data_IF_639625936361
#
_entry.id   IF_639625936361
#
_cell.length_a   1.000
_cell.length_b   1.000
_cell.length_c   1.000
_cell.angle_alpha   90.00
_cell.angle_beta   90.00
_cell.angle_gamma   90.00
#
_symmetry.space_group_name_H-M   'P 1'
#
loop_
_entity.id
_entity.type
_entity.pdbx_description
1 polymer ?
#
# COMPACT_ATOMS: atom_id res chain seq x y z
N UNK A 1 50.68 31.28 6.58
CA UNK A 1 49.57 30.77 5.69
C UNK A 1 49.25 29.41 6.19
N UNK A 2 47.82 29.80 6.57
CA UNK A 2 47.18 28.88 6.97
C UNK A 2 46.37 27.99 5.65
N UNK A 3 46.20 26.65 5.39
CA UNK A 3 46.34 25.61 4.80
C UNK A 3 44.75 25.95 4.82
N UNK A 4 44.34 26.23 3.25
CA UNK A 4 42.53 26.60 2.58
C UNK A 4 41.94 24.83 3.30
N UNK A 5 42.34 24.62 3.76
CA UNK A 5 41.46 23.22 3.95
C UNK A 5 40.30 23.16 5.07
N UNK A 6 40.59 24.20 5.79
CA UNK A 6 38.96 24.38 7.09
C UNK A 6 37.90 25.07 6.27
N UNK A 7 37.73 25.30 5.33
CA UNK A 7 36.03 25.66 4.75
C UNK A 7 35.36 24.71 3.54
N UNK A 8 34.67 23.72 4.60
CA UNK A 8 33.80 23.11 3.91
C UNK A 8 32.75 22.20 4.61
N UNK A 9 32.90 22.12 6.12
CA UNK A 9 31.76 22.06 7.40
C UNK A 9 31.14 22.98 7.87
N UNK A 10 30.66 23.90 7.27
CA UNK A 10 29.75 24.23 7.56
C UNK A 10 28.02 23.54 7.41
N UNK A 11 27.44 23.47 8.38
CA UNK A 11 25.98 22.64 8.97
C UNK A 11 25.05 23.71 7.60
N UNK A 12 24.88 22.39 6.69
CA UNK A 12 23.72 23.17 6.22
C UNK A 12 22.02 23.29 6.86
N UNK A 13 21.79 24.76 7.26
CA UNK A 13 20.72 24.94 7.63
C UNK A 13 19.57 23.65 7.25
N UNK A 14 18.87 23.39 7.75
CA UNK A 14 17.79 22.08 8.01
C UNK A 14 16.71 23.04 6.77
N UNK A 15 16.53 22.79 5.53
CA UNK A 15 15.40 23.07 4.87
C UNK A 15 14.05 22.69 5.06
N UNK A 16 13.76 23.89 5.44
CA UNK A 16 12.23 24.23 5.75
C UNK A 16 11.08 23.38 4.96
N UNK A 17 10.55 22.56 5.90
CA UNK A 17 9.82 21.54 4.85
C UNK A 17 8.54 22.65 4.33
N UNK A 18 8.11 22.40 3.31
CA UNK A 18 6.88 23.17 2.33
C UNK A 18 5.47 22.16 1.92
N UNK A 19 4.40 23.04 1.99
CA UNK A 19 3.44 22.16 1.52
C UNK A 19 3.61 21.56 0.21
N UNK A 20 5.13 21.63 -0.82
CA UNK A 20 5.14 20.96 -2.38
C UNK A 20 5.69 19.67 -1.45
N UNK A 21 6.58 19.73 -0.16
CA UNK A 21 6.79 18.26 0.10
C UNK A 21 6.06 17.25 0.92
N UNK A 22 5.20 17.61 1.35
CA UNK A 22 4.00 16.82 1.48
C UNK A 22 3.77 15.39 0.88
N UNK A 23 3.42 14.24 1.11
CA UNK A 23 2.53 13.14 0.49
C UNK A 23 1.23 13.92 0.03
N UNK A 24 1.27 13.02 -1.53
CA UNK A 24 -0.08 13.12 -2.50
C UNK A 24 -0.78 12.15 -1.98
N UNK A 25 -1.85 12.19 -1.25
CA UNK A 25 -3.22 11.40 -0.52
C UNK A 25 -4.29 11.05 -1.46
N UNK A 26 -4.96 10.15 -2.03
CA UNK A 26 -5.82 10.23 -3.00
C UNK A 26 -7.07 9.16 -2.18
N UNK A 27 -7.82 9.07 -2.06
CA UNK A 27 -9.07 8.35 -1.53
C UNK A 27 -10.22 8.54 -2.35
N UNK A 28 -11.43 7.55 -2.94
CA UNK A 28 -12.14 7.64 -4.12
C UNK A 28 -13.10 6.13 -4.01
N UNK A 29 -13.81 6.09 -3.97
CA UNK A 29 -15.15 4.93 -3.84
C UNK A 29 -14.79 4.28 -5.52
N UNK A 30 -15.02 3.19 -5.62
CA UNK A 30 -14.41 2.49 -6.54
C UNK A 30 -15.74 1.34 -6.93
N UNK A 31 -16.54 1.43 -7.84
CA UNK A 31 -17.36 0.94 -8.59
C UNK A 31 -16.80 -0.38 -8.97
N UNK A 32 -17.27 -1.57 -8.39
CA UNK A 32 -16.87 -2.95 -8.79
C UNK A 32 -18.21 -3.40 -8.96
N UNK A 33 -17.88 -4.92 -9.84
CA UNK A 33 -19.30 -5.76 -10.29
C UNK A 33 -19.94 -6.54 -9.22
N UNK A 34 -19.13 -6.34 -8.21
CA UNK A 34 -19.34 -7.36 -6.77
C UNK A 34 -20.14 -6.13 -5.52
N UNK A 35 -19.88 -4.98 -5.69
CA UNK A 35 -20.75 -4.07 -5.13
C UNK A 35 -19.55 -2.55 -4.79
N UNK A 36 -19.53 -1.52 -4.08
CA UNK A 36 -18.56 -0.56 -3.69
C UNK A 36 -17.27 -0.85 -3.01
N UNK A 37 -16.55 -0.62 -3.04
CA UNK A 37 -15.36 -0.96 -2.49
C UNK A 37 -14.85 1.01 -2.31
N UNK A 38 -13.89 1.39 -1.33
CA UNK A 38 -12.76 2.44 -0.93
C UNK A 38 -11.28 2.05 -1.19
N UNK A 39 -10.94 2.55 -2.51
CA UNK A 39 -9.62 2.78 -3.09
C UNK A 39 -8.43 3.76 -1.78
N UNK A 40 -7.42 3.91 -1.96
CA UNK A 40 -6.56 5.25 -1.12
C UNK A 40 -5.06 4.62 -1.67
N UNK A 41 -4.96 5.43 -1.66
CA UNK A 41 -3.84 5.92 -2.48
C UNK A 41 -2.43 6.85 -1.82
N UNK A 42 -0.95 6.46 -1.33
CA UNK A 42 -0.37 7.40 -0.76
C UNK A 42 1.28 7.53 -1.30
N UNK A 43 1.63 8.66 -1.96
CA UNK A 43 3.18 8.87 -2.58
C UNK A 43 4.12 10.05 -2.03
N UNK A 44 4.89 9.32 -1.44
CA UNK A 44 5.81 10.75 -0.87
C UNK A 44 7.41 10.64 -1.89
N UNK A 45 8.30 10.58 -1.69
CA UNK A 45 9.67 10.97 -2.06
C UNK A 45 10.55 9.62 -1.39
N UNK A 46 10.73 8.83 -2.59
CA UNK A 46 11.20 7.38 -2.06
C UNK A 46 9.87 5.99 -1.46
N UNK A 47 8.29 6.94 -1.49
CA UNK A 47 7.71 5.64 -1.37
C UNK A 47 6.29 5.61 -1.87
N UNK A 48 5.73 4.78 -1.45
CA UNK A 48 3.88 4.78 -1.72
C UNK A 48 3.51 3.52 -1.11
N UNK A 49 2.12 3.60 -1.26
CA UNK A 49 1.47 1.69 -0.83
C UNK A 49 0.04 2.65 -1.33
N UNK A 50 -0.63 1.39 -2.08
CA UNK A 50 -2.31 1.81 -2.03
C UNK A 50 -2.98 0.50 -1.43
N UNK A 51 -4.09 0.48 -0.99
CA UNK A 51 -4.81 -0.56 -0.58
C UNK A 51 -6.48 -0.12 -1.72
N UNK A 52 -7.30 -1.26 -1.37
CA UNK A 52 -8.83 -1.19 -1.37
C UNK A 52 -9.19 -1.66 0.13
N UNK A 53 -10.41 -0.98 0.32
CA UNK A 53 -10.80 -1.67 1.61
C UNK A 53 -12.49 -1.89 1.33
N UNK A 54 -12.89 -3.03 2.04
CA UNK A 54 -14.11 -3.42 2.01
C UNK A 54 -14.84 -3.33 3.27
N UNK A 55 -16.14 -3.85 3.17
CA UNK A 55 -16.78 -3.76 4.69
C UNK A 55 -16.05 -4.70 5.33
N UNK A 56 -15.05 -6.01 4.63
CA UNK A 56 -15.01 -7.51 5.67
C UNK A 56 -13.27 -7.36 5.49
N UNK A 57 -12.72 -6.48 4.83
CA UNK A 57 -11.33 -6.68 5.19
C UNK A 57 -10.37 -5.72 4.00
N UNK A 58 -9.24 -5.74 4.11
CA UNK A 58 -8.53 -5.29 3.41
C UNK A 58 -7.95 -5.72 2.13
N UNK A 59 -7.45 -5.36 1.24
CA UNK A 59 -6.77 -5.61 -0.11
C UNK A 59 -5.47 -5.05 -0.17
N UNK A 60 -4.45 -4.93 0.39
CA UNK A 60 -3.60 -4.60 1.14
C UNK A 60 -1.97 -4.69 -0.29
N UNK A 61 -1.15 -3.65 -0.43
CA UNK A 61 0.04 -4.04 -1.29
C UNK A 61 1.39 -4.39 -0.34
N UNK A 62 1.77 -5.12 -0.55
CA UNK A 62 3.44 -5.77 0.17
C UNK A 62 3.86 -5.46 1.17
N UNK A 63 3.62 -3.92 1.57
CA UNK A 63 4.19 -3.39 2.91
C UNK A 63 3.39 -3.62 4.10
N UNK A 64 2.38 -4.09 4.06
CA UNK A 64 1.38 -4.12 4.98
C UNK A 64 1.94 -5.83 5.93
N UNK A 65 2.04 -5.78 7.20
CA UNK A 65 2.60 -6.63 8.01
C UNK A 65 0.99 -7.62 8.20
N UNK A 66 1.03 -8.99 7.78
CA UNK A 66 -0.19 -9.31 7.67
C UNK A 66 -0.36 -10.64 9.51
N UNK A 67 0.52 -10.12 10.11
CA UNK A 67 0.81 -10.97 11.25
C UNK A 67 0.20 -10.09 12.24
N UNK A 68 0.60 -9.24 12.32
CA UNK A 68 -0.24 -7.75 13.07
C UNK A 68 -1.38 -7.84 12.65
N UNK A 69 -2.18 -8.07 11.58
CA UNK A 69 -3.47 -8.26 11.08
C UNK A 69 -4.20 -9.54 11.94
N UNK A 70 -3.55 -10.54 11.76
CA UNK A 70 -4.04 -11.73 12.25
C UNK A 70 -3.78 -11.43 13.95
N UNK A 71 -3.11 -10.87 14.41
CA UNK A 71 -3.29 -10.70 16.03
C UNK A 71 -4.37 -10.01 16.23
N UNK A 72 -5.40 -9.19 15.37
CA UNK A 72 -6.52 -8.34 15.90
C UNK A 72 -7.36 -9.05 14.78
N UNK A 73 -7.01 -10.47 14.40
CA UNK A 73 -8.39 -10.82 13.82
C UNK A 73 -8.80 -10.14 12.25
N UNK A 74 -7.58 -9.43 11.71
CA UNK A 74 -8.55 -8.61 10.55
C UNK A 74 -8.24 -8.92 9.12
N UNK A 75 -9.40 -9.73 8.21
CA UNK A 75 -8.77 -9.74 7.12
C UNK A 75 -8.67 -8.93 6.27
N UNK A 76 -7.11 -9.11 5.68
CA UNK A 76 -5.96 -8.94 5.01
C UNK A 76 -5.72 -9.65 3.82
N UNK A 77 -5.60 -9.42 2.32
CA UNK A 77 -4.75 -10.57 1.90
C UNK A 77 -4.07 -9.49 1.09
N UNK A 78 -2.51 -10.04 0.91
CA UNK A 78 -1.77 -9.14 0.30
C UNK A 78 -1.12 -9.05 -0.95
N UNK A 79 -1.49 -8.49 -1.59
CA UNK A 79 -1.24 -8.33 -3.19
C UNK A 79 0.45 -7.83 -3.24
N UNK A 80 1.34 -8.30 -4.18
CA UNK A 80 2.67 -7.49 -4.63
C UNK A 80 3.13 -7.40 -5.51
N UNK A 81 3.80 -6.18 -5.92
CA UNK A 81 4.40 -5.45 -6.96
C UNK A 81 5.83 -6.03 -7.84
N UNK A 82 6.36 -5.47 -8.39
CA UNK A 82 7.83 -5.63 -8.75
C UNK A 82 8.01 -3.79 -8.81
N UNK A 83 9.77 -4.12 -8.64
CA UNK A 83 10.27 -2.58 -8.60
C UNK A 83 10.05 -2.31 -10.07
N UNK A 84 9.61 -3.08 -11.09
CA UNK A 84 9.68 -2.64 -12.55
C UNK A 84 7.95 -2.29 -12.65
N UNK A 85 7.32 -2.98 -11.90
CA UNK A 85 5.93 -2.96 -12.14
C UNK A 85 5.00 -2.64 -10.44
N UNK A 86 5.24 -1.56 -9.66
CA UNK A 86 4.72 -1.02 -7.97
C UNK A 86 3.63 -0.82 -8.36
N UNK A 87 2.88 -1.27 -7.35
CA UNK A 87 1.36 -0.73 -6.46
C UNK A 87 1.38 0.56 -6.01
N UNK A 88 0.95 1.53 -6.95
CA UNK A 88 0.97 2.84 -6.82
C UNK A 88 -0.60 3.37 -6.67
N UNK A 89 -1.43 2.65 -7.66
CA UNK A 89 -2.83 3.20 -7.35
C UNK A 89 -3.58 1.60 -7.02
N UNK A 90 -4.95 1.79 -6.13
CA UNK A 90 -6.01 1.19 -6.16
C UNK A 90 -6.21 -0.24 -7.18
N UNK A 91 -6.20 0.46 -8.06
CA UNK A 91 -6.57 -0.39 -9.43
C UNK A 91 -5.48 -1.08 -9.82
N UNK A 92 -4.14 -1.10 -9.75
CA UNK A 92 -3.15 -1.86 -9.28
C UNK A 92 -3.10 -3.21 -8.95
N UNK A 93 -3.66 -2.94 -7.63
CA UNK A 93 -4.10 -4.18 -7.26
C UNK A 93 -5.34 -5.66 -7.73
N UNK A 94 -5.96 -5.12 -8.82
CA UNK A 94 -6.95 -6.15 -8.92
C UNK A 94 -6.36 -6.89 -10.24
N UNK A 95 -5.20 -6.50 -10.79
CA UNK A 95 -4.06 -7.63 -11.45
C UNK A 95 -3.17 -8.58 -10.49
N UNK A 96 -2.69 -7.05 -9.66
CA UNK A 96 -1.32 -7.88 -9.08
C UNK A 96 -1.64 -9.37 -8.19
N UNK A 97 -0.71 -10.60 -7.84
CA UNK A 97 -1.07 -11.41 -7.44
C UNK A 97 -1.45 -11.58 -5.67
N UNK A 98 -1.60 -12.52 -5.25
CA UNK A 98 -1.84 -12.24 -3.87
C UNK A 98 -1.14 -13.43 -3.33
N UNK A 99 -0.10 -12.71 -2.07
CA UNK A 99 1.59 -13.10 -1.99
C UNK A 99 1.28 -13.86 -0.24
N UNK A 100 -0.06 -13.62 0.04
CA UNK A 100 0.14 -13.69 1.84
C UNK A 100 -1.59 -13.52 2.00
N UNK A 101 -1.92 -14.27 3.12
CA UNK A 101 -3.35 -14.33 3.40
C UNK A 101 -3.19 -14.04 4.83
N UNK A 102 -4.05 -13.46 5.38
CA UNK A 102 -4.53 -13.80 7.25
C UNK A 102 -5.78 -14.57 7.54
N UNK A 103 -5.57 -15.42 8.80
CA UNK A 103 -6.80 -16.37 8.71
C UNK A 103 -7.87 -15.68 8.14
N UNK A 104 -8.31 -14.84 8.98
CA UNK A 104 -9.46 -14.14 9.04
C UNK A 104 -9.92 -14.02 7.16
N UNK A 105 -8.69 -13.64 6.46
CA UNK A 105 -8.90 -13.79 4.72
C UNK A 105 -9.52 -14.96 4.24
N UNK A 106 -8.40 -16.15 4.61
CA UNK A 106 -8.68 -17.42 4.20
C UNK A 106 -9.67 -18.02 4.65
N UNK A 107 -10.52 -17.84 5.62
CA UNK A 107 -12.15 -17.95 5.77
C UNK A 107 -13.16 -17.61 4.90
N UNK A 108 -12.72 -16.38 4.51
CA UNK A 108 -13.43 -16.26 2.98
C UNK A 108 -13.33 -16.97 2.25
N UNK A 109 -12.65 -17.69 1.83
CA UNK A 109 -11.94 -18.18 0.80
C UNK A 109 -11.24 -17.77 -0.07
N UNK A 110 -10.40 -16.61 0.60
CA UNK A 110 -9.27 -16.00 -0.54
C UNK A 110 -7.87 -17.31 -0.05
N UNK A 111 -6.99 -17.04 -1.82
CA UNK A 111 -6.31 -18.05 -0.92
C UNK A 111 -5.16 -17.61 -2.05
N UNK A 112 -3.84 -17.44 -1.65
CA UNK A 112 -2.31 -17.44 -2.38
C UNK A 112 -2.50 -18.00 -3.59
N UNK A 113 -2.38 -16.66 -4.86
CA UNK A 113 -1.85 -17.26 -6.09
C UNK A 113 -3.53 -16.42 -6.78
N UNK A 114 -4.19 -16.12 -5.82
CA UNK A 114 -5.66 -15.26 -6.47
C UNK A 114 -5.08 -14.00 -7.19
N UNK A 115 -5.87 -13.31 -8.25
CA UNK A 115 -5.91 -12.03 -7.96
C UNK A 115 -6.45 -11.09 -7.37
N UNK A 116 -5.75 -10.06 -7.05
CA UNK A 116 -6.50 -8.91 -6.26
C UNK A 116 -7.96 -8.60 -6.70
N UNK A 117 -8.14 -8.96 -7.86
CA UNK A 117 -9.62 -9.34 -8.17
C UNK A 117 -10.09 -10.14 -7.91
N UNK A 118 -9.93 -11.50 -7.88
CA UNK A 118 -10.71 -12.72 -7.45
C UNK A 118 -10.82 -12.47 -5.69
N UNK A 119 -9.61 -12.00 -5.02
CA UNK A 119 -9.81 -11.71 -3.76
C UNK A 119 -11.03 -10.74 -2.92
N UNK A 120 -10.92 -9.66 -3.93
CA UNK A 120 -11.75 -8.27 -3.95
C UNK A 120 -13.33 -8.95 -3.61
N UNK A 121 -13.64 -10.03 -4.98
CA UNK A 121 -14.70 -10.87 -4.83
C UNK A 121 -15.39 -11.00 -3.80
N UNK A 122 -14.08 -12.27 -3.19
CA UNK A 122 -14.34 -13.07 -2.29
C UNK A 122 -14.60 -12.03 -0.89
N UNK A 123 -13.97 -10.86 -1.03
CA UNK A 123 -13.56 -9.89 0.56
C UNK A 123 -15.10 -9.33 0.34
N UNK A 124 -16.44 -9.38 -0.99
CA UNK A 124 -17.27 -8.44 -0.56
C UNK A 124 -18.72 -9.09 -0.81
N UNK A 125 -18.60 -10.80 -1.14
CA UNK A 125 -19.89 -11.78 -0.84
C UNK A 125 -20.13 -11.40 0.55
#
# INVERSE_FOLDING_TARGET
MIPQIMLSLQPQSPRLMSMADLPTVEHRQLETPHGPAVGAAYEWVGGQYCAIHTHRGVIGCGIYDIDCADEFGMAFAIAKGTPEQPLRQPEDLYYAKIVAVSTSAAALGILVGMTGREALHKMLE
#
